data_IF_439777541700
#
_entry.id   IF_439777541700
#
_cell.length_a   1.000
_cell.length_b   1.000
_cell.length_c   1.000
_cell.angle_alpha   90.00
_cell.angle_beta   90.00
_cell.angle_gamma   90.00
#
_symmetry.space_group_name_H-M   'P 1'
#
loop_
_entity.id
_entity.type
_entity.pdbx_description
1 polymer ?
#
# COMPACT_ATOMS: atom_id res chain seq x y z
N UNK A 1 -13.84 -9.54 -6.97
CA UNK A 1 -13.04 -9.43 -6.44
C UNK A 1 -12.66 -11.14 -6.82
N UNK A 2 -11.62 -11.25 -5.58
CA UNK A 2 -10.67 -12.50 -5.73
C UNK A 2 -9.98 -13.38 -4.39
N UNK A 3 -9.66 -14.81 -4.43
CA UNK A 3 -8.87 -15.04 -3.68
C UNK A 3 -7.99 -15.65 -4.30
N UNK A 4 -6.54 -15.43 -3.20
CA UNK A 4 -5.48 -15.68 -3.42
C UNK A 4 -4.87 -16.38 -2.02
N UNK A 5 -3.62 -17.73 -2.68
CA UNK A 5 -3.27 -18.42 -1.76
C UNK A 5 -1.72 -18.41 -1.85
N UNK A 6 -0.82 -17.69 -0.63
CA UNK A 6 0.40 -18.05 -0.81
C UNK A 6 1.10 -18.59 0.19
N UNK A 7 2.01 -19.84 -0.01
CA UNK A 7 2.76 -20.45 0.64
C UNK A 7 4.30 -20.00 0.45
N UNK A 8 5.32 -19.92 1.49
CA UNK A 8 5.86 -20.25 1.23
C UNK A 8 7.16 -20.71 2.32
N UNK A 9 8.41 -20.72 1.95
CA UNK A 9 9.55 -21.55 2.62
C UNK A 9 10.92 -20.87 2.57
N UNK A 10 11.63 -21.13 3.50
CA UNK A 10 12.68 -20.64 3.63
C UNK A 10 13.24 -19.90 4.99
N UNK A 11 14.23 -18.75 4.96
CA UNK A 11 14.78 -17.89 6.39
C UNK A 11 13.36 -17.10 6.75
N UNK A 12 13.13 -16.66 7.95
CA UNK A 12 12.57 -15.45 7.94
C UNK A 12 12.62 -14.24 7.52
N UNK A 13 13.87 -13.74 7.47
CA UNK A 13 14.74 -12.73 7.00
C UNK A 13 14.45 -12.37 5.19
N UNK A 14 13.78 -13.78 4.24
CA UNK A 14 13.61 -13.51 3.45
C UNK A 14 12.05 -13.16 2.86
N UNK A 15 11.27 -12.86 4.22
CA UNK A 15 9.61 -12.33 3.99
C UNK A 15 9.01 -13.43 3.59
N UNK A 16 9.13 -14.81 3.04
CA UNK A 16 8.31 -15.54 2.87
C UNK A 16 8.64 -16.92 3.48
N UNK A 17 9.64 -16.71 4.80
CA UNK A 17 10.28 -17.85 5.86
C UNK A 17 9.31 -17.80 6.89
N UNK A 18 8.67 -18.94 7.71
CA UNK A 18 8.61 -18.88 8.81
C UNK A 18 9.09 -20.05 9.93
N UNK A 19 9.03 -19.65 11.39
CA UNK A 19 9.33 -20.82 11.95
C UNK A 19 8.64 -21.10 12.85
N UNK A 20 8.07 -22.24 13.73
CA UNK A 20 7.42 -21.95 14.89
C UNK A 20 8.33 -23.33 16.33
N UNK A 21 7.62 -23.07 17.30
CA UNK A 21 8.22 -24.10 18.22
C UNK A 21 7.35 -25.67 18.14
N UNK A 22 8.22 -26.53 18.20
CA UNK A 22 7.92 -28.20 18.45
C UNK A 22 6.75 -28.25 19.84
N UNK A 23 6.04 -29.19 19.74
CA UNK A 23 5.19 -29.04 20.69
C UNK A 23 5.20 -30.21 22.10
N UNK A 24 6.75 -31.00 21.51
CA UNK A 24 7.00 -31.96 22.56
C UNK A 24 8.33 -31.86 23.00
N UNK A 25 8.80 -30.68 22.43
CA UNK A 25 10.33 -30.52 23.22
C UNK A 25 10.80 -28.93 23.30
N UNK A 26 9.76 -28.08 22.56
CA UNK A 26 10.04 -26.69 22.41
C UNK A 26 11.24 -26.14 21.72
N UNK A 27 11.86 -27.16 21.09
CA UNK A 27 12.94 -26.39 19.93
C UNK A 27 12.30 -25.87 18.91
N UNK A 28 13.27 -25.07 18.64
CA UNK A 28 12.51 -24.15 17.38
C UNK A 28 12.50 -24.96 15.64
N UNK A 29 11.68 -24.94 15.12
CA UNK A 29 11.92 -25.68 14.34
C UNK A 29 11.22 -24.79 12.62
N UNK A 30 12.03 -24.90 11.20
CA UNK A 30 11.07 -24.32 10.12
C UNK A 30 9.82 -24.92 9.89
N UNK A 31 8.69 -23.33 9.49
CA UNK A 31 7.83 -24.19 8.88
C UNK A 31 7.44 -23.59 7.34
N UNK A 32 6.51 -23.80 7.11
CA UNK A 32 5.32 -23.06 5.94
C UNK A 32 5.08 -21.64 6.34
N UNK A 33 5.40 -20.55 5.64
CA UNK A 33 4.36 -19.87 5.67
C UNK A 33 3.11 -19.71 4.48
N UNK A 34 2.25 -19.37 5.26
CA UNK A 34 0.61 -19.81 4.61
C UNK A 34 -0.13 -18.63 4.81
N UNK A 35 -1.04 -17.88 3.53
CA UNK A 35 -1.90 -17.18 3.99
C UNK A 35 -2.93 -17.07 2.68
N UNK A 36 -3.89 -16.97 3.23
CA UNK A 36 -5.21 -17.01 2.18
C UNK A 36 -5.86 -15.62 2.45
N UNK A 37 -5.99 -15.04 1.21
CA UNK A 37 -6.58 -13.61 0.94
C UNK A 37 -7.77 -13.55 0.06
N UNK A 38 -8.59 -13.33 0.74
CA UNK A 38 -10.12 -12.97 -0.26
C UNK A 38 -10.18 -11.30 0.00
N UNK A 39 -10.12 -10.82 -1.20
CA UNK A 39 -10.48 -9.56 -1.76
C UNK A 39 -11.53 -9.01 -2.43
N UNK A 40 -12.39 -8.20 -1.43
CA UNK A 40 -13.83 -7.66 -2.00
C UNK A 40 -13.14 -6.53 -2.66
N UNK A 41 -13.72 -6.21 -4.04
CA UNK A 41 -13.48 -4.81 -4.38
C UNK A 41 -14.75 -4.51 -5.37
N UNK A 42 -15.63 -3.66 -5.11
CA UNK A 42 -16.99 -2.74 -5.36
C UNK A 42 -16.17 -1.63 -6.60
N UNK A 43 -16.96 -1.12 -7.50
CA UNK A 43 -16.61 -0.32 -8.16
C UNK A 43 -18.16 0.33 -8.99
N UNK A 44 -17.45 1.66 -9.24
CA UNK A 44 -18.94 2.53 -10.18
C UNK A 44 -18.56 3.04 -11.32
N UNK A 45 -19.58 3.39 -12.27
CA UNK A 45 -18.72 4.37 -12.87
C UNK A 45 -20.36 4.94 -13.79
N UNK A 46 -20.55 6.21 -13.90
CA UNK A 46 -21.42 6.96 -14.22
C UNK A 46 -21.46 8.41 -15.25
N UNK A 47 -21.57 8.28 -16.21
CA UNK A 47 -21.22 9.50 -16.77
C UNK A 47 -22.43 10.54 -16.43
N UNK A 48 -21.51 12.16 -16.41
CA UNK A 48 -22.33 12.85 -15.91
C UNK A 48 -21.83 13.98 -16.79
N UNK A 49 -22.24 15.30 -16.62
CA UNK A 49 -21.92 16.24 -17.44
C UNK A 49 -20.53 17.33 -17.16
N UNK A 50 -19.95 16.54 -16.07
CA UNK A 50 -18.61 16.84 -15.53
C UNK A 50 -17.38 15.90 -15.32
N UNK A 51 -18.08 14.56 -16.50
CA UNK A 51 -17.41 13.39 -16.45
C UNK A 51 -17.57 12.39 -15.86
N UNK A 52 -16.98 11.24 -16.16
CA UNK A 52 -17.14 10.06 -15.57
C UNK A 52 -17.48 10.35 -14.00
N UNK A 53 -18.08 9.78 -13.14
CA UNK A 53 -17.94 9.77 -11.52
C UNK A 53 -17.78 8.40 -11.15
N UNK A 54 -16.71 8.03 -10.63
CA UNK A 54 -16.04 6.68 -10.56
C UNK A 54 -16.19 6.30 -8.56
N UNK A 55 -16.59 5.11 -8.54
CA UNK A 55 -15.89 4.91 -7.42
C UNK A 55 -15.56 3.90 -6.84
N UNK A 56 -14.79 3.70 -6.36
CA UNK A 56 -13.66 2.27 -5.72
C UNK A 56 -13.48 2.02 -4.33
N UNK A 57 -13.83 0.44 -3.89
CA UNK A 57 -13.69 0.19 -2.84
C UNK A 57 -12.68 -1.27 -3.31
N UNK A 58 -11.55 -0.95 -1.75
CA UNK A 58 -11.21 -2.84 -1.99
C UNK A 58 -10.57 -2.72 -0.35
N UNK A 59 -11.52 -4.38 0.16
CA UNK A 59 -11.14 -4.64 1.35
C UNK A 59 -10.41 -5.90 1.45
N UNK A 60 -9.51 -6.48 2.62
CA UNK A 60 -8.78 -7.51 1.89
C UNK A 60 -9.30 -8.30 3.39
N UNK A 61 -9.58 -9.33 3.62
CA UNK A 61 -9.76 -10.37 4.73
C UNK A 61 -8.68 -11.56 4.59
N UNK A 62 -8.15 -11.40 5.86
CA UNK A 62 -6.93 -12.73 5.62
C UNK A 62 -7.13 -13.67 6.43
N UNK A 63 -6.69 -14.52 6.12
CA UNK A 63 -6.17 -16.05 7.57
C UNK A 63 -5.11 -16.65 7.36
N UNK A 64 -3.92 -16.72 8.01
CA UNK A 64 -2.63 -17.75 7.79
C UNK A 64 -1.94 -17.18 9.28
N UNK A 65 -0.69 -17.57 9.17
CA UNK A 65 0.62 -17.84 10.03
C UNK A 65 1.26 -16.43 9.20
N UNK A 66 2.44 -16.15 10.72
CA UNK A 66 3.00 -14.77 9.86
C UNK A 66 4.47 -15.20 9.75
N UNK A 67 4.90 -14.28 8.46
CA UNK A 67 6.54 -13.85 8.26
C UNK A 67 7.08 -13.63 9.92
N UNK A 68 7.73 -14.71 10.46
CA UNK A 68 8.10 -14.92 11.85
C UNK A 68 8.64 -15.97 12.31
N UNK A 69 9.10 -15.55 13.52
CA UNK A 69 9.24 -16.70 14.47
C UNK A 69 8.55 -16.87 15.18
N UNK A 70 8.34 -18.27 16.21
CA UNK A 70 7.44 -18.58 17.03
C UNK A 70 7.67 -17.28 18.00
N UNK A 71 5.96 -17.30 18.60
CA UNK A 71 6.14 -16.50 19.57
C UNK A 71 6.12 -17.08 21.45
N UNK A 72 6.09 -16.29 22.22
CA UNK A 72 5.43 -17.04 23.33
C UNK A 72 4.10 -16.04 24.41
N UNK A 73 3.90 -16.97 25.17
CA UNK A 73 2.49 -16.08 26.17
C UNK A 73 3.51 -14.99 26.30
N UNK A 74 2.21 -14.29 27.35
CA UNK A 74 2.47 -13.26 29.13
C UNK A 74 3.29 -13.78 29.89
N UNK A 75 2.89 -15.24 29.73
CA UNK A 75 3.19 -16.32 31.04
C UNK A 75 4.98 -16.97 30.60
N UNK A 76 4.92 -16.67 29.29
CA UNK A 76 6.69 -17.05 28.72
C UNK A 76 6.56 -18.28 28.01
N UNK A 77 5.25 -18.89 27.94
CA UNK A 77 5.48 -20.42 27.17
C UNK A 77 5.58 -20.00 25.86
N UNK A 78 5.92 -21.29 25.13
CA UNK A 78 5.76 -21.48 23.75
C UNK A 78 4.80 -21.58 23.01
N UNK A 79 4.16 -20.19 22.45
CA UNK A 79 2.51 -20.39 21.39
C UNK A 79 3.14 -20.59 20.05
N UNK A 80 4.28 -21.08 19.25
CA UNK A 80 4.84 -20.98 18.29
C UNK A 80 3.93 -19.96 17.09
N UNK A 81 4.08 -20.47 15.78
CA UNK A 81 3.35 -19.31 15.13
C UNK A 81 1.93 -19.63 14.39
N UNK A 82 1.23 -19.73 15.48
CA UNK A 82 -0.08 -19.87 15.07
C UNK A 82 -0.82 -18.92 13.86
N UNK A 83 -1.44 -20.03 13.11
CA UNK A 83 -2.49 -19.47 11.86
C UNK A 83 -3.76 -19.01 12.21
N UNK A 84 -4.32 -17.71 12.18
CA UNK A 84 -5.28 -17.01 12.78
C UNK A 84 -5.99 -16.14 11.31
N UNK A 85 -7.16 -15.73 12.00
CA UNK A 85 -7.97 -14.77 11.33
C UNK A 85 -6.91 -13.11 11.25
N UNK A 86 -6.44 -12.34 10.63
CA UNK A 86 -5.73 -11.04 10.86
C UNK A 86 -7.22 -10.16 10.67
N UNK A 87 -6.56 -8.77 11.09
CA UNK A 87 -7.43 -7.58 10.85
C UNK A 87 -8.17 -7.81 9.62
N UNK A 88 -9.38 -6.75 9.55
CA UNK A 88 -9.51 -6.70 8.36
C UNK A 88 -8.97 -4.97 7.84
N UNK A 89 -8.75 -4.70 6.48
CA UNK A 89 -7.72 -3.69 5.72
C UNK A 89 -8.96 -2.91 4.70
N UNK A 90 -8.87 -1.63 4.98
CA UNK A 90 -9.17 -1.13 3.91
C UNK A 90 -8.09 -0.46 3.13
N UNK A 91 -8.02 -1.00 1.80
CA UNK A 91 -6.67 -0.83 0.72
C UNK A 91 -7.11 0.89 0.06
N UNK A 92 -8.17 0.22 -0.35
CA UNK A 92 -8.35 1.88 -1.13
C UNK A 92 -10.27 2.07 -1.36
N UNK A 93 -10.63 3.27 -0.88
CA UNK A 93 -11.84 3.58 -0.77
C UNK A 93 -12.26 5.10 -1.23
N UNK A 94 -12.14 5.53 -2.59
CA UNK A 94 -12.11 6.84 -2.91
C UNK A 94 -13.37 7.04 -3.76
N UNK A 95 -13.79 7.90 -4.56
CA UNK A 95 -14.45 9.10 -5.27
C UNK A 95 -13.86 9.75 -6.41
N UNK A 96 -14.18 9.84 -7.41
CA UNK A 96 -13.40 10.26 -8.03
C UNK A 96 -14.25 11.11 -9.77
N UNK A 97 -14.87 12.19 -10.32
CA UNK A 97 -15.38 12.89 -11.13
C UNK A 97 -14.06 14.12 -12.04
N UNK A 98 -14.03 14.18 -12.93
CA UNK A 98 -13.61 14.96 -13.93
C UNK A 98 -12.09 15.07 -13.51
N UNK A 99 -10.95 14.07 -12.81
CA UNK A 99 -9.77 14.22 -13.03
C UNK A 99 -9.43 14.51 -11.22
N UNK A 100 -10.92 14.86 -10.22
CA UNK A 100 -10.86 15.41 -8.82
C UNK A 100 -10.96 13.88 -8.30
N UNK A 101 -10.19 13.26 -7.47
CA UNK A 101 -10.34 12.22 -6.76
C UNK A 101 -10.09 12.85 -5.00
N UNK A 102 -10.82 12.14 -4.29
CA UNK A 102 -11.43 12.13 -2.82
C UNK A 102 -11.07 10.79 -2.40
N UNK A 103 -10.70 10.61 -0.71
CA UNK A 103 -10.93 9.62 -0.32
C UNK A 103 -9.56 8.90 0.43
N UNK A 104 -9.48 7.45 0.54
CA UNK A 104 -8.59 6.35 0.91
C UNK A 104 -8.12 6.22 -0.05
N UNK A 105 -6.47 6.57 -0.31
CA UNK A 105 -5.77 5.65 -1.17
C UNK A 105 -3.87 5.70 -1.41
N UNK A 106 -3.71 5.44 -1.85
CA UNK A 106 -2.04 5.20 -1.46
C UNK A 106 -1.29 6.94 -2.19
N UNK A 107 0.44 7.35 -1.60
CA UNK A 107 0.69 8.54 -1.49
C UNK A 107 0.71 8.68 -3.28
N UNK A 108 0.58 9.97 -4.25
CA UNK A 108 0.88 10.28 -5.02
C UNK A 108 2.24 10.01 -6.05
N UNK A 109 3.24 10.32 -4.30
CA UNK A 109 4.36 10.05 -4.89
C UNK A 109 5.18 8.84 -4.84
N UNK A 110 4.47 7.82 -4.59
CA UNK A 110 4.51 6.45 -5.01
C UNK A 110 3.98 6.18 -6.61
N UNK A 111 2.57 6.02 -5.98
CA UNK A 111 1.72 6.01 -7.55
C UNK A 111 2.08 6.50 -8.68
N UNK A 112 2.37 7.73 -8.73
CA UNK A 112 2.45 8.60 -10.05
C UNK A 112 3.51 7.69 -10.95
N UNK A 113 4.72 7.39 -10.09
CA UNK A 113 5.85 7.11 -10.94
C UNK A 113 5.84 5.81 -11.05
N UNK A 114 4.67 4.98 -10.82
CA UNK A 114 4.74 3.54 -10.82
C UNK A 114 5.66 2.81 -9.69
N UNK A 115 5.23 2.98 -8.64
CA UNK A 115 6.09 2.41 -7.37
C UNK A 115 7.43 2.23 -7.58
N UNK A 116 8.34 1.44 -6.65
CA UNK A 116 9.78 0.96 -6.77
C UNK A 116 9.62 0.09 -8.24
N UNK A 117 8.94 0.02 -9.08
CA UNK A 117 8.74 -0.58 -10.68
C UNK A 117 8.28 -2.15 -10.15
N UNK A 118 8.76 -3.40 -10.84
CA UNK A 118 8.69 -4.80 -11.04
C UNK A 118 9.48 -5.53 -10.56
N UNK A 119 9.28 -5.27 -9.03
CA UNK A 119 10.34 -6.00 -7.99
C UNK A 119 9.48 -6.73 -7.00
N UNK A 120 9.95 -7.93 -7.06
CA UNK A 120 9.18 -9.21 -6.63
C UNK A 120 8.73 -8.26 -4.55
N UNK A 121 9.82 -7.93 -3.97
CA UNK A 121 10.07 -7.92 -2.86
C UNK A 121 10.11 -6.30 -2.90
N UNK A 122 9.42 -5.36 -3.07
CA UNK A 122 9.96 -4.05 -3.15
C UNK A 122 10.08 -2.95 -1.77
N UNK A 123 9.46 -3.77 -0.67
CA UNK A 123 8.75 -3.53 0.35
C UNK A 123 10.10 -3.13 1.24
N UNK A 124 11.71 -3.84 1.21
CA UNK A 124 12.40 -4.38 1.78
C UNK A 124 13.36 -2.82 2.53
N UNK A 125 13.11 -1.69 1.20
CA UNK A 125 13.17 -0.36 1.64
C UNK A 125 12.27 0.51 1.52
N UNK A 126 11.67 1.16 2.51
CA UNK A 126 10.72 1.99 2.68
C UNK A 126 11.31 3.23 1.28
N UNK A 127 9.94 3.66 0.94
CA UNK A 127 9.93 4.61 -0.81
C UNK A 127 8.97 5.67 -0.56
N UNK A 128 7.68 5.42 0.30
CA UNK A 128 6.63 6.31 0.69
C UNK A 128 6.11 5.25 1.52
N UNK A 129 4.39 6.53 1.06
CA UNK A 129 3.64 6.08 2.23
C UNK A 129 1.98 5.32 1.68
N UNK A 130 1.83 4.15 1.85
CA UNK A 130 0.92 3.39 0.96
C UNK A 130 -0.69 3.53 1.64
N UNK A 131 -0.73 4.41 3.05
CA UNK A 131 -2.07 4.29 3.50
C UNK A 131 -2.24 5.78 3.88
N UNK A 132 -2.93 6.90 2.91
CA UNK A 132 -3.32 8.17 2.98
C UNK A 132 -4.84 8.46 2.76
N UNK A 133 -5.44 9.51 3.34
CA UNK A 133 -6.63 10.56 2.92
C UNK A 133 -6.22 10.98 1.95
N UNK A 134 -6.50 11.49 0.60
CA UNK A 134 -5.98 12.59 -0.51
C UNK A 134 -7.33 13.18 -1.25
N UNK A 135 -6.77 14.09 -1.44
CA UNK A 135 -7.44 15.37 -2.13
C UNK A 135 -6.97 15.51 -3.61
N UNK A 136 -6.36 14.92 -4.68
CA UNK A 136 -6.04 14.74 -5.09
C UNK A 136 -6.67 15.21 -6.60
N UNK A 137 -6.17 15.91 -7.87
CA UNK A 137 -6.02 16.02 -9.37
C UNK A 137 -5.23 15.24 -10.50
N UNK A 138 -5.97 14.58 -11.11
CA UNK A 138 -5.19 14.63 -12.05
C UNK A 138 -5.52 15.44 -13.53
N UNK A 139 -4.11 15.70 -14.15
CA UNK A 139 -4.73 16.36 -15.69
C UNK A 139 -3.94 15.69 -16.45
N UNK A 140 -4.84 15.32 -17.38
CA UNK A 140 -4.31 14.87 -18.92
C UNK A 140 -4.47 15.61 -20.07
N UNK A 141 -3.49 15.55 -21.05
CA UNK A 141 -3.17 16.71 -21.81
C UNK A 141 -3.83 15.88 -23.13
N UNK A 142 -3.77 14.57 -22.89
CA UNK A 142 -4.05 13.56 -24.57
C UNK A 142 -3.27 13.74 -25.15
N UNK A 143 -2.08 14.45 -25.27
CA UNK A 143 -0.89 14.70 -26.02
C UNK A 143 0.33 13.83 -25.46
N UNK A 144 0.37 12.77 -24.43
CA UNK A 144 1.15 12.26 -23.80
C UNK A 144 1.79 12.78 -22.25
N UNK A 145 1.40 14.27 -22.61
CA UNK A 145 1.58 14.92 -21.37
C UNK A 145 0.43 14.80 -20.00
N UNK A 146 0.91 14.45 -18.74
CA UNK A 146 0.08 14.49 -18.04
C UNK A 146 0.64 15.15 -16.79
N UNK A 147 -0.31 15.38 -15.63
CA UNK A 147 0.42 15.87 -14.42
C UNK A 147 -0.61 15.46 -12.94
N UNK A 148 -0.19 15.31 -11.70
CA UNK A 148 -1.17 15.31 -10.72
C UNK A 148 -0.97 16.04 -9.63
N UNK A 149 -1.37 17.02 -8.74
CA UNK A 149 -1.43 17.20 -7.36
C UNK A 149 -2.29 16.65 -6.33
N UNK A 150 -1.77 16.49 -5.03
CA UNK A 150 -2.02 15.68 -4.02
C UNK A 150 -1.88 16.59 -3.01
N UNK A 151 -3.19 16.71 -2.26
CA UNK A 151 -3.14 16.90 -0.34
C UNK A 151 -3.21 15.56 -0.03
N UNK A 152 -2.33 15.89 0.96
CA UNK A 152 -2.06 14.06 1.55
C UNK A 152 -2.61 14.39 3.26
N UNK A 153 -2.89 13.36 3.91
CA UNK A 153 -2.86 12.98 5.14
C UNK A 153 -1.90 12.47 6.02
N UNK A 154 -1.28 11.52 4.99
CA UNK A 154 -0.27 10.92 5.29
C UNK A 154 -1.12 9.57 6.56
N UNK A 155 -0.07 8.30 7.03
CA UNK A 155 -0.97 7.87 7.98
C UNK A 155 0.49 7.36 9.17
N UNK A 156 -0.20 6.65 9.94
CA UNK A 156 0.60 5.78 11.38
C UNK A 156 1.17 7.16 12.31
N UNK A 157 2.41 6.88 12.97
CA UNK A 157 2.02 7.49 13.92
C UNK A 157 3.00 9.11 14.09
N UNK A 158 4.04 8.60 12.73
CA UNK A 158 4.97 9.91 12.16
C UNK A 158 4.37 10.61 11.00
N UNK A 159 3.93 9.62 9.52
CA UNK A 159 3.23 10.22 8.74
C UNK A 159 1.83 10.34 9.04
N UNK A 160 1.18 10.46 10.02
CA UNK A 160 -0.13 11.58 9.88
C UNK A 160 -0.10 12.64 9.90
N UNK A 161 -0.49 14.18 9.35
CA UNK A 161 -0.10 15.21 9.85
C UNK A 161 -0.75 15.61 11.04
N UNK A 162 0.39 16.46 11.98
CA UNK A 162 0.33 17.20 13.03
C UNK A 162 -0.47 18.80 13.11
N UNK A 163 -1.06 19.00 11.89
CA UNK A 163 -1.29 20.24 11.93
C UNK A 163 -2.33 20.16 10.79
N UNK A 164 -2.80 21.78 10.78
CA UNK A 164 -3.62 22.05 9.16
C UNK A 164 -3.23 21.99 8.26
N UNK A 165 -1.39 21.94 8.05
CA UNK A 165 -0.44 21.99 6.57
C UNK A 165 -0.94 20.38 6.18
N UNK A 166 -1.31 19.99 5.46
CA UNK A 166 -1.37 18.68 4.90
C UNK A 166 -0.33 18.25 3.62
N UNK A 167 0.48 17.10 3.74
CA UNK A 167 1.94 17.02 2.69
C UNK A 167 0.84 17.30 1.74
N UNK A 168 1.97 17.72 0.73
CA UNK A 168 1.69 18.15 -0.61
C UNK A 168 2.73 17.46 -1.54
N UNK A 169 1.48 16.64 -3.03
CA UNK A 169 2.68 16.48 -3.57
C UNK A 169 1.85 16.41 -5.19
N UNK A 170 3.40 16.61 -5.88
CA UNK A 170 3.19 16.97 -7.40
C UNK A 170 3.99 16.47 -8.62
N UNK A 171 3.62 15.98 -9.18
CA UNK A 171 3.76 15.13 -10.04
C UNK A 171 3.87 15.52 -11.91
N UNK A 172 4.88 15.65 -12.78
CA UNK A 172 4.33 15.22 -13.82
C UNK A 172 5.17 14.33 -14.94
N UNK A 173 4.61 14.18 -15.77
CA UNK A 173 4.86 13.10 -16.89
C UNK A 173 5.25 13.32 -18.16
N UNK A 174 5.41 12.72 -19.30
CA UNK A 174 5.75 12.86 -20.51
C UNK A 174 5.58 11.71 -20.84
N UNK A 175 4.79 11.20 -21.85
CA UNK A 175 4.84 9.63 -22.44
C UNK A 175 4.72 9.58 -23.58
N UNK A 176 5.84 8.98 -24.69
CA UNK A 176 5.43 8.62 -25.86
C UNK A 176 6.23 7.09 -26.30
N UNK A 177 6.11 6.89 -27.67
CA UNK A 177 5.97 5.52 -28.22
C UNK A 177 7.51 4.81 -27.44
N UNK A 178 8.41 5.76 -27.04
CA UNK A 178 10.13 4.63 -26.50
C UNK A 178 9.28 4.52 -25.07
N UNK A 179 8.49 5.04 -24.40
CA UNK A 179 8.45 4.72 -23.09
C UNK A 179 7.70 6.77 -22.19
N UNK A 180 8.42 6.64 -20.81
CA UNK A 180 7.95 7.71 -20.11
C UNK A 180 9.26 8.33 -19.06
N UNK A 181 9.11 9.41 -19.05
CA UNK A 181 9.96 10.18 -18.32
C UNK A 181 8.55 11.04 -17.32
N UNK A 182 9.32 10.23 -15.91
CA UNK A 182 8.08 10.86 -14.94
C UNK A 182 8.98 11.51 -13.83
N UNK A 183 8.42 13.01 -13.33
CA UNK A 183 8.94 13.45 -12.31
C UNK A 183 8.44 13.86 -11.33
N UNK A 184 8.61 12.99 -9.86
CA UNK A 184 7.75 14.04 -8.75
C UNK A 184 8.64 14.16 -7.37
N UNK A 185 7.79 15.20 -6.87
CA UNK A 185 8.17 16.17 -5.74
C UNK A 185 7.16 16.27 -4.80
N UNK A 186 7.69 15.52 -3.43
CA UNK A 186 6.54 16.14 -2.41
C UNK A 186 7.31 16.87 -0.99
N UNK A 187 6.36 17.70 -0.45
CA UNK A 187 6.18 18.06 0.67
C UNK A 187 5.92 17.59 2.10
N UNK A 188 6.80 17.16 2.93
CA UNK A 188 6.48 16.31 3.66
C UNK A 188 6.10 17.86 5.28
N UNK A 189 5.10 18.01 5.74
CA UNK A 189 4.78 19.24 6.52
C UNK A 189 4.93 18.91 8.13
N UNK A 190 5.60 17.30 8.15
CA UNK A 190 5.73 17.37 9.91
C UNK A 190 7.35 17.74 10.10
N UNK A 191 7.90 17.24 9.00
CA UNK A 191 9.21 17.40 9.34
C UNK A 191 9.70 19.04 8.61
N UNK A 192 8.81 19.84 7.51
CA UNK A 192 8.76 20.85 6.44
C UNK A 192 10.38 20.45 5.91
N UNK A 193 10.08 19.20 4.95
CA UNK A 193 11.22 18.76 4.44
C UNK A 193 10.83 18.49 3.22
N UNK A 194 11.38 17.99 1.67
CA UNK A 194 11.24 18.17 0.48
C UNK A 194 12.22 16.93 0.00
N UNK A 195 11.01 15.81 -0.75
CA UNK A 195 11.77 14.89 -0.91
C UNK A 195 11.29 14.98 -2.72
N UNK A 196 12.07 14.13 -4.02
CA UNK A 196 11.86 14.10 -5.10
C UNK A 196 12.79 13.17 -5.91
N UNK A 197 12.59 12.21 -6.86
CA UNK A 197 12.08 11.33 -7.85
C UNK A 197 12.15 11.62 -8.80
N UNK A 198 12.64 10.32 -9.95
CA UNK A 198 12.18 10.91 -11.32
C UNK A 198 12.42 9.23 -11.94
#
# INVERSE_FOLDING_TARGET
GYVRYDIGVGDVGSFDGARSFDHEDGDQQDTFYKNTRFTLKTWTGQETELGTLKTYTETRFNFGNRNGYGAFSTDGDPIGNPAGNKNVSLNFAWIQLGGLRVGKDESAFDTFIGYAGNVIQDTLVPYGDFDTNVVQYYFDAGNGFSAVVSLEEGSGVVGTIDSYVPHVVGGVKWTQGWGAITGVIAYDSNYEEVAGKV
#
